data_IF_214409041258
#
_entry.id   IF_214409041258
#
_cell.length_a   1.000
_cell.length_b   1.000
_cell.length_c   1.000
_cell.angle_alpha   90.00
_cell.angle_beta   90.00
_cell.angle_gamma   90.00
#
_symmetry.space_group_name_H-M   'P 1'
#
loop_
_entity.id
_entity.type
_entity.pdbx_description
1 polymer ?
#
# COMPACT_ATOMS: atom_id res chain seq x y z
N UNK A 1 -4.13 40.15 -0.26
CA UNK A 1 -3.25 39.97 -1.46
C UNK A 1 -1.65 39.67 -0.48
N UNK A 2 -1.16 38.59 0.14
CA UNK A 2 -0.16 38.11 1.22
C UNK A 2 1.03 37.11 0.46
N UNK A 3 2.07 38.12 0.36
CA UNK A 3 2.95 37.34 -0.41
C UNK A 3 3.97 36.16 0.86
N UNK A 4 3.77 34.86 0.03
CA UNK A 4 4.84 33.79 1.07
C UNK A 4 6.70 33.90 1.16
N UNK A 5 6.59 33.34 2.54
CA UNK A 5 8.37 33.91 2.12
C UNK A 5 9.02 32.75 1.70
N UNK A 6 10.14 32.89 0.56
CA UNK A 6 10.82 32.07 0.24
C UNK A 6 12.01 31.56 1.23
N UNK A 7 11.70 30.37 0.96
CA UNK A 7 12.98 29.39 1.66
C UNK A 7 14.59 29.43 1.18
N UNK A 8 15.61 29.25 1.69
CA UNK A 8 16.82 29.30 0.87
C UNK A 8 17.60 27.70 0.83
N UNK A 9 17.39 27.34 -0.24
CA UNK A 9 18.34 26.49 -1.14
C UNK A 9 19.78 26.50 -0.48
N UNK A 10 20.00 25.49 0.58
CA UNK A 10 21.61 25.04 0.85
C UNK A 10 21.82 23.59 -0.21
N UNK A 11 22.56 23.93 -0.83
CA UNK A 11 23.23 23.34 -1.59
C UNK A 11 24.53 23.08 -1.05
N UNK A 12 25.03 21.97 -0.56
CA UNK A 12 26.30 21.31 -0.03
C UNK A 12 26.34 19.71 -0.56
N UNK A 13 27.65 19.79 -1.41
CA UNK A 13 28.35 18.46 -2.30
C UNK A 13 28.53 17.23 -0.82
N UNK A 14 28.48 16.51 -1.70
CA UNK A 14 28.32 14.79 -0.66
C UNK A 14 29.41 14.30 -1.33
N UNK A 15 30.99 13.72 -1.48
CA UNK A 15 31.43 13.00 -2.47
C UNK A 15 31.33 11.39 -2.26
N UNK A 16 30.86 10.39 -3.19
CA UNK A 16 30.83 9.11 -3.22
C UNK A 16 31.73 8.35 -3.06
N UNK A 17 32.09 7.20 -2.10
CA UNK A 17 33.16 6.77 -2.61
C UNK A 17 33.04 5.57 -3.92
N UNK A 18 34.22 5.49 -4.35
CA UNK A 18 34.15 4.72 -5.81
C UNK A 18 34.53 2.77 -5.36
N UNK A 19 33.38 2.26 -5.31
CA UNK A 19 33.28 0.88 -4.56
C UNK A 19 34.13 0.04 -6.08
N UNK A 20 35.30 0.03 -6.46
CA UNK A 20 36.04 -1.07 -7.56
C UNK A 20 35.06 -2.79 -7.47
N UNK A 21 34.24 -2.77 -7.67
CA UNK A 21 34.28 -4.06 -8.70
C UNK A 21 35.10 -5.03 -9.24
N UNK A 22 35.89 -6.34 -8.94
CA UNK A 22 36.60 -6.81 -9.65
C UNK A 22 36.13 -7.85 -10.14
N UNK A 23 35.69 -8.13 -10.78
CA UNK A 23 35.23 -9.56 -11.75
C UNK A 23 35.60 -9.22 -13.40
N UNK A 24 36.38 -9.26 -13.82
CA UNK A 24 36.67 -9.69 -15.30
C UNK A 24 37.90 -10.06 -15.81
N UNK A 25 38.39 -11.38 -15.28
CA UNK A 25 39.66 -11.94 -15.89
C UNK A 25 38.61 -13.39 -15.86
N UNK A 26 38.60 -13.73 -17.33
CA UNK A 26 38.27 -14.52 -18.00
C UNK A 26 37.95 -14.55 -19.31
N UNK A 27 38.42 -13.50 -19.79
CA UNK A 27 38.08 -13.50 -21.67
C UNK A 27 39.27 -12.78 -22.27
N UNK A 28 39.90 -13.47 -21.94
CA UNK A 28 41.73 -12.98 -22.49
C UNK A 28 42.27 -14.33 -22.38
N UNK A 29 41.62 -15.49 -23.45
CA UNK A 29 42.41 -16.18 -24.02
C UNK A 29 41.95 -16.65 -25.59
N UNK A 30 41.58 -15.99 -26.47
CA UNK A 30 41.23 -16.16 -27.71
C UNK A 30 41.43 -14.93 -28.74
N UNK A 31 42.48 -14.03 -28.08
CA UNK A 31 42.64 -12.99 -29.21
C UNK A 31 43.95 -13.06 -29.54
N UNK A 32 44.34 -14.09 -30.31
CA UNK A 32 45.59 -14.05 -31.02
C UNK A 32 45.25 -13.71 -32.55
N UNK A 33 45.33 -13.23 -33.75
CA UNK A 33 45.50 -13.25 -35.13
C UNK A 33 46.65 -13.90 -35.54
N UNK A 34 47.07 -15.39 -35.65
CA UNK A 34 48.05 -15.53 -37.18
C UNK A 34 47.47 -16.43 -38.39
N UNK A 35 47.73 -15.84 -38.99
CA UNK A 35 46.85 -15.62 -40.62
C UNK A 35 47.83 -17.08 -40.59
N UNK A 36 47.43 -17.93 -40.99
CA UNK A 36 47.38 -19.29 -41.77
C UNK A 36 45.98 -20.21 -41.87
N UNK A 37 45.62 -20.36 -42.98
CA UNK A 37 44.39 -22.04 -43.60
C UNK A 37 44.70 -23.16 -42.79
N UNK A 38 43.92 -23.49 -42.16
CA UNK A 38 43.82 -24.89 -42.11
C UNK A 38 44.05 -25.53 -40.66
N UNK A 39 42.95 -26.16 -40.14
CA UNK A 39 42.97 -27.37 -39.30
C UNK A 39 42.31 -26.58 -37.89
N UNK A 40 41.64 -27.90 -36.68
CA UNK A 40 40.27 -27.93 -36.39
C UNK A 40 40.09 -27.25 -35.20
N UNK A 41 40.58 -25.63 -35.02
CA UNK A 41 40.52 -25.15 -33.68
C UNK A 41 38.72 -25.21 -32.69
N UNK A 42 38.23 -24.72 -33.64
CA UNK A 42 36.65 -24.29 -33.34
C UNK A 42 36.21 -24.85 -32.04
N UNK A 43 36.45 -26.65 -32.40
CA UNK A 43 35.74 -27.54 -31.24
C UNK A 43 36.34 -27.22 -29.99
N UNK A 44 36.99 -27.04 -29.59
CA UNK A 44 37.76 -26.56 -28.55
C UNK A 44 37.19 -25.53 -27.83
N UNK A 45 37.17 -23.90 -28.30
CA UNK A 45 36.49 -23.27 -27.45
C UNK A 45 34.88 -23.00 -27.08
N UNK A 46 34.28 -23.94 -28.32
CA UNK A 46 32.95 -24.21 -28.22
C UNK A 46 32.63 -25.44 -26.76
N UNK A 47 33.25 -26.20 -26.41
CA UNK A 47 33.19 -26.93 -25.43
C UNK A 47 33.57 -26.41 -23.97
N UNK A 48 34.67 -25.45 -24.18
CA UNK A 48 35.22 -24.43 -22.83
C UNK A 48 33.65 -23.80 -23.02
N UNK A 49 33.26 -22.89 -23.56
CA UNK A 49 31.75 -22.09 -23.35
C UNK A 49 30.76 -22.91 -22.79
N UNK A 50 30.29 -23.70 -22.87
CA UNK A 50 29.27 -24.66 -22.58
C UNK A 50 29.61 -25.12 -21.21
N UNK A 51 31.36 -25.41 -20.73
CA UNK A 51 31.19 -26.00 -19.72
C UNK A 51 30.91 -24.55 -18.59
N UNK A 52 31.89 -23.53 -18.97
CA UNK A 52 31.56 -22.55 -18.00
C UNK A 52 30.02 -21.89 -17.76
N UNK A 53 29.15 -22.38 -19.13
CA UNK A 53 28.27 -22.08 -18.32
C UNK A 53 27.46 -23.03 -18.15
N UNK A 54 27.62 -23.96 -18.00
CA UNK A 54 27.20 -25.15 -17.55
C UNK A 54 27.01 -25.18 -15.67
N UNK A 55 28.04 -24.74 -15.18
CA UNK A 55 28.84 -24.61 -14.29
C UNK A 55 28.17 -23.30 -13.21
N UNK A 56 28.02 -22.14 -14.15
CA UNK A 56 27.42 -21.10 -13.82
C UNK A 56 25.88 -20.97 -13.55
N UNK A 57 25.08 -22.03 -14.14
CA UNK A 57 23.60 -22.55 -14.53
C UNK A 57 23.42 -23.11 -12.69
N UNK A 58 24.16 -24.53 -12.51
CA UNK A 58 24.46 -24.91 -11.53
C UNK A 58 24.67 -24.22 -10.08
N UNK A 59 25.99 -23.46 -9.85
CA UNK A 59 25.72 -22.23 -9.31
C UNK A 59 24.39 -21.15 -8.74
N UNK A 60 24.22 -20.56 -9.97
CA UNK A 60 22.73 -19.84 -9.70
C UNK A 60 21.91 -20.43 -8.83
N UNK A 61 21.46 -22.18 -9.51
CA UNK A 61 20.49 -23.18 -8.71
C UNK A 61 20.34 -23.67 -7.73
N UNK A 62 21.34 -23.53 -6.97
CA UNK A 62 21.85 -24.21 -5.63
C UNK A 62 21.89 -22.81 -4.63
N UNK A 63 22.05 -21.94 -5.46
CA UNK A 63 22.06 -20.37 -4.12
C UNK A 63 20.30 -19.61 -4.34
N UNK A 64 19.37 -20.49 -5.58
CA UNK A 64 18.00 -20.13 -5.14
C UNK A 64 17.63 -20.70 -4.02
N UNK A 65 17.73 -22.26 -4.02
CA UNK A 65 17.84 -23.19 -2.71
C UNK A 65 17.88 -22.75 -1.74
N UNK A 66 18.99 -22.25 -1.43
CA UNK A 66 19.24 -22.56 -0.39
C UNK A 66 18.73 -20.88 -0.03
N UNK A 67 18.22 -19.85 -0.47
CA UNK A 67 17.59 -18.89 -0.19
C UNK A 67 15.80 -19.36 0.14
N UNK A 68 15.13 -20.04 -0.19
CA UNK A 68 14.20 -20.42 -0.07
C UNK A 68 14.19 -21.15 1.18
N UNK A 69 14.60 -22.11 1.59
CA UNK A 69 15.17 -22.98 2.56
C UNK A 69 15.36 -22.11 3.84
N UNK A 70 16.43 -21.13 3.72
CA UNK A 70 16.33 -20.32 4.67
C UNK A 70 15.04 -19.32 4.88
N UNK A 71 14.78 -18.98 3.83
CA UNK A 71 13.23 -18.11 3.94
C UNK A 71 12.29 -19.18 4.87
N UNK A 72 12.14 -20.46 4.52
CA UNK A 72 10.91 -20.97 5.27
C UNK A 72 11.41 -21.16 6.34
N UNK A 73 12.87 -21.54 7.33
CA UNK A 73 13.29 -21.92 8.25
C UNK A 73 13.09 -20.70 9.45
N UNK A 74 13.21 -19.26 8.77
CA UNK A 74 12.97 -18.06 9.38
C UNK A 74 11.90 -17.39 9.62
N UNK A 75 10.46 -18.15 9.06
CA UNK A 75 9.08 -18.18 8.98
C UNK A 75 8.80 -18.43 10.03
N UNK A 76 9.30 -19.95 10.19
CA UNK A 76 8.66 -20.84 11.35
C UNK A 76 8.94 -20.36 12.43
N UNK A 77 10.57 -19.78 12.87
CA UNK A 77 10.90 -19.43 14.07
C UNK A 77 10.32 -17.90 14.68
N UNK A 78 9.82 -17.13 13.90
CA UNK A 78 8.86 -16.06 14.34
C UNK A 78 7.29 -17.04 14.52
N UNK A 79 7.27 -17.75 14.08
CA UNK A 79 5.52 -18.25 14.13
C UNK A 79 5.98 -18.75 15.63
N UNK A 80 6.45 -19.43 16.12
CA UNK A 80 6.43 -20.26 17.24
C UNK A 80 6.89 -19.35 18.59
N UNK A 81 7.32 -18.16 18.39
CA UNK A 81 8.16 -16.95 19.02
C UNK A 81 6.36 -15.95 19.49
N UNK A 82 5.81 -15.76 18.31
CA UNK A 82 4.73 -14.73 18.30
C UNK A 82 3.58 -15.27 19.28
N UNK A 83 3.79 -16.55 19.90
CA UNK A 83 2.37 -17.41 20.70
C UNK A 83 2.89 -17.28 21.85
N UNK A 84 3.79 -16.86 22.59
CA UNK A 84 3.72 -17.02 24.46
C UNK A 84 4.10 -15.54 24.39
N UNK A 85 4.47 -14.55 23.64
CA UNK A 85 4.36 -12.84 24.04
C UNK A 85 3.46 -12.39 23.93
N UNK A 86 2.15 -12.66 24.05
CA UNK A 86 1.01 -12.07 24.01
C UNK A 86 0.18 -11.81 25.65
N UNK A 87 1.25 -11.20 26.51
CA UNK A 87 0.62 -10.87 27.69
C UNK A 87 0.29 -9.06 27.77
N UNK A 88 -0.97 -9.03 27.10
CA UNK A 88 -1.94 -8.10 26.74
C UNK A 88 -2.78 -8.36 25.87
N UNK A 89 -3.45 -9.16 25.81
CA UNK A 89 -4.74 -9.92 25.95
C UNK A 89 -5.94 -9.79 24.06
N UNK A 90 -5.11 -9.62 22.96
CA UNK A 90 -5.92 -9.57 21.93
C UNK A 90 -5.34 -10.01 20.12
N UNK A 91 -5.26 -11.30 20.40
CA UNK A 91 -4.83 -11.38 18.79
C UNK A 91 -5.96 -10.94 17.46
N UNK A 92 -5.41 -9.44 17.58
CA UNK A 92 -6.07 -8.48 16.65
C UNK A 92 -5.25 -8.37 15.32
N UNK A 93 -5.82 -8.29 14.11
CA UNK A 93 -5.47 -8.26 12.64
C UNK A 93 -6.10 -7.42 12.07
N UNK A 94 -5.22 -5.77 11.90
CA UNK A 94 -5.99 -4.72 11.04
C UNK A 94 -6.11 -5.06 9.08
N UNK A 95 -6.96 -5.13 8.49
CA UNK A 95 -7.01 -4.94 7.40
C UNK A 95 -7.21 -3.88 7.02
N UNK A 96 -5.91 -3.35 5.95
CA UNK A 96 -6.04 -2.09 5.44
C UNK A 96 -6.83 -1.62 4.37
N UNK A 97 -8.10 -0.79 4.42
CA UNK A 97 -8.65 -0.11 3.38
C UNK A 97 -7.99 1.32 2.52
N UNK A 98 -7.56 1.36 1.50
CA UNK A 98 -7.51 2.79 1.22
C UNK A 98 -8.23 4.26 1.45
N UNK A 99 -7.63 4.82 2.24
CA UNK A 99 -8.47 6.03 2.39
C UNK A 99 -9.26 5.93 3.36
N UNK A 100 -9.15 5.02 4.19
CA UNK A 100 -9.95 5.31 5.49
C UNK A 100 -9.23 5.05 6.86
N UNK A 101 -8.85 6.08 7.06
CA UNK A 101 -7.48 6.27 8.39
C UNK A 101 -6.46 5.13 8.88
N UNK A 102 -6.14 4.01 7.79
CA UNK A 102 -5.33 2.82 7.51
C UNK A 102 -4.13 3.80 8.53
N UNK A 103 -3.29 4.04 7.85
CA UNK A 103 -2.43 5.09 8.34
C UNK A 103 -2.27 4.75 9.58
N UNK A 104 -3.34 5.98 9.95
CA UNK A 104 -3.50 6.42 11.51
C UNK A 104 -3.29 4.78 12.46
N UNK A 105 -4.25 3.89 12.13
CA UNK A 105 -4.52 3.10 12.71
C UNK A 105 -3.21 2.13 12.91
N UNK A 106 -2.09 2.16 11.71
CA UNK A 106 -0.87 1.23 11.89
C UNK A 106 -0.03 2.26 12.57
N UNK A 107 0.21 3.64 12.59
CA UNK A 107 1.13 4.53 13.55
C UNK A 107 0.74 4.02 14.98
N UNK A 108 -0.90 3.71 15.01
CA UNK A 108 -1.23 4.05 16.61
C UNK A 108 -0.48 2.00 17.03
N UNK A 109 -1.09 1.33 16.28
CA UNK A 109 -0.13 -0.03 16.54
C UNK A 109 1.33 -0.20 16.41
N UNK A 110 2.17 0.64 15.77
CA UNK A 110 3.42 0.40 15.71
C UNK A 110 4.29 1.35 16.78
N UNK A 111 3.26 2.17 17.48
CA UNK A 111 3.98 2.99 18.70
C UNK A 111 4.31 4.36 18.48
N UNK A 112 3.55 5.16 17.44
CA UNK A 112 3.90 6.77 16.57
C UNK A 112 4.89 6.39 15.46
N UNK A 113 4.87 7.25 14.45
CA UNK A 113 5.47 7.15 12.65
C UNK A 113 6.70 6.79 13.07
N UNK A 114 7.72 7.55 14.13
CA UNK A 114 8.77 7.37 13.91
C UNK A 114 9.18 5.63 14.29
N UNK A 115 8.36 5.04 15.04
CA UNK A 115 8.88 3.50 15.23
C UNK A 115 8.32 2.89 14.50
N UNK A 116 7.24 3.09 13.73
CA UNK A 116 6.35 2.52 12.34
C UNK A 116 8.18 2.65 11.23
N UNK A 117 8.09 3.82 11.44
CA UNK A 117 9.63 4.30 9.84
C UNK A 117 10.95 3.27 10.45
N UNK A 118 11.32 3.05 11.15
CA UNK A 118 12.65 2.95 11.91
C UNK A 118 12.60 1.79 12.41
N UNK A 119 11.46 0.67 12.26
CA UNK A 119 11.39 -0.73 12.89
C UNK A 119 12.11 -1.01 13.97
N UNK A 120 11.80 -0.07 15.30
CA UNK A 120 12.60 0.12 16.83
C UNK A 120 12.37 -1.73 16.88
N UNK A 121 13.26 -2.35 16.66
CA UNK A 121 13.18 -3.97 17.39
C UNK A 121 13.08 -3.78 18.86
N UNK A 122 12.23 -4.26 19.33
CA UNK A 122 12.13 -3.79 21.14
C UNK A 122 10.59 -3.54 21.57
N UNK A 123 9.99 -3.30 20.60
CA UNK A 123 8.77 -2.87 21.24
C UNK A 123 7.27 -4.43 20.21
N UNK A 124 6.60 -4.94 21.75
CA UNK A 124 5.54 -6.12 20.79
C UNK A 124 4.74 -5.02 20.19
N UNK A 125 4.85 -4.32 19.04
CA UNK A 125 4.32 -3.56 17.92
C UNK A 125 3.61 -4.33 16.95
N UNK A 126 2.00 -3.83 17.30
CA UNK A 126 1.13 -5.00 16.30
C UNK A 126 1.66 -4.49 15.13
N UNK A 127 2.53 -5.56 14.18
CA UNK A 127 2.96 -5.04 12.50
C UNK A 127 1.41 -5.41 11.96
N UNK A 128 0.44 -4.83 11.83
CA UNK A 128 -0.99 -4.27 11.13
C UNK A 128 -0.88 -4.07 9.42
N UNK A 129 -1.96 -4.36 9.03
CA UNK A 129 -2.17 -3.63 7.67
C UNK A 129 -0.94 -3.83 6.93
N UNK A 130 -0.34 -2.32 6.03
CA UNK A 130 1.24 -2.45 5.84
C UNK A 130 2.18 -2.66 6.33
N UNK A 131 2.41 -2.81 7.82
CA UNK A 131 3.27 -3.07 8.18
C UNK A 131 3.75 -4.27 8.47
N UNK A 132 2.80 -5.34 8.35
CA UNK A 132 2.83 -6.83 8.17
C UNK A 132 3.76 -7.44 6.74
N UNK A 133 4.90 -7.73 7.60
CA UNK A 133 6.15 -8.17 6.34
C UNK A 133 5.50 -9.09 5.25
N UNK A 134 4.37 -9.95 5.54
CA UNK A 134 4.01 -10.74 4.80
C UNK A 134 2.63 -10.50 3.63
N UNK A 135 2.35 -8.89 3.89
CA UNK A 135 1.52 -8.31 3.18
C UNK A 135 2.13 -7.02 2.32
N UNK A 136 3.32 -6.98 1.98
CA UNK A 136 4.58 -6.32 1.69
C UNK A 136 4.50 -6.76 -0.61
N UNK A 137 4.19 -7.83 -0.70
CA UNK A 137 3.64 -8.48 -2.12
C UNK A 137 2.92 -7.87 -2.58
N UNK A 138 3.36 -7.76 -4.15
CA UNK A 138 2.11 -8.05 -5.14
C UNK A 138 1.07 -8.84 -5.19
N UNK A 139 0.13 -9.10 -5.25
CA UNK A 139 -1.34 -9.84 -5.68
C UNK A 139 -1.14 -10.01 -7.28
N UNK A 140 -0.99 -11.27 -7.83
CA UNK A 140 -1.16 -11.97 -8.91
C UNK A 140 -2.62 -12.20 -9.74
N UNK A 141 -3.53 -11.57 -8.95
CA UNK A 141 -5.10 -11.54 -9.40
C UNK A 141 -4.99 -10.51 -9.69
N UNK A 142 -5.05 -9.42 -8.44
CA UNK A 142 -5.62 -7.71 -8.54
C UNK A 142 -4.26 -7.09 -9.29
N UNK A 143 -3.25 -7.40 -9.31
CA UNK A 143 -1.75 -6.74 -9.94
C UNK A 143 -1.77 -5.41 -8.38
N UNK A 144 -2.56 -5.49 -7.48
CA UNK A 144 -1.89 -4.47 -6.30
C UNK A 144 -1.04 -5.08 -5.80
N UNK A 145 -0.79 -4.21 -4.60
CA UNK A 145 -0.48 -4.65 -3.19
C UNK A 145 -1.36 -4.99 -2.65
N UNK A 146 -0.73 -6.28 -1.65
CA UNK A 146 -1.39 -7.31 -0.85
C UNK A 146 -2.01 -6.21 0.55
N UNK A 147 -1.36 -5.66 0.91
CA UNK A 147 -1.88 -4.77 2.49
C UNK A 147 -3.37 -4.10 1.36
N UNK A 148 -3.60 -3.84 0.41
CA UNK A 148 -4.47 -2.80 -0.12
C UNK A 148 -5.37 -3.66 -0.96
N UNK A 149 -5.70 -5.30 -0.92
CA UNK A 149 -6.00 -6.40 -1.89
C UNK A 149 -7.15 -7.01 -0.95
N UNK A 150 -8.41 -6.88 -1.47
CA UNK A 150 -8.95 -7.96 -0.22
C UNK A 150 -8.18 -9.42 -0.09
N UNK A 151 -8.83 -10.23 1.16
CA UNK A 151 -8.22 -11.06 1.27
C UNK A 151 -8.67 -12.23 1.12
N UNK A 152 -9.72 -12.08 0.61
CA UNK A 152 -10.29 -13.50 -0.86
C UNK A 152 -8.99 -13.22 -1.78
N UNK A 153 -8.57 -12.73 -2.64
CA UNK A 153 -7.11 -12.38 -3.25
C UNK A 153 -5.89 -12.69 -2.91
N UNK A 154 -5.55 -12.20 -1.85
CA UNK A 154 -4.93 -12.92 -1.47
C UNK A 154 -3.75 -14.62 -1.66
N UNK A 155 -2.95 -14.97 -1.94
CA UNK A 155 -2.39 -16.31 -1.70
C UNK A 155 -2.39 -17.18 -0.28
N UNK A 156 -2.86 -17.86 -0.70
CA UNK A 156 -3.45 -19.36 0.35
C UNK A 156 -2.26 -18.80 1.57
N UNK A 157 -1.08 -19.31 1.37
CA UNK A 157 -0.15 -19.30 2.22
C UNK A 157 0.15 -17.49 2.97
N UNK A 158 -0.60 -16.39 2.49
CA UNK A 158 -0.65 -15.08 2.94
C UNK A 158 -1.77 -15.08 3.75
N UNK A 159 -2.94 -15.83 3.39
CA UNK A 159 -4.19 -15.91 4.09
C UNK A 159 -4.30 -16.49 5.32
N UNK A 160 -3.02 -17.42 5.52
CA UNK A 160 -3.15 -18.26 6.97
C UNK A 160 -2.34 -17.43 7.76
N UNK A 161 -1.87 -16.21 7.35
CA UNK A 161 -2.06 -15.11 8.75
C UNK A 161 -3.24 -14.31 9.17
N UNK A 162 -4.13 -14.57 8.66
CA UNK A 162 -5.21 -14.49 9.42
C UNK A 162 -5.78 -15.68 10.53
N UNK A 163 -5.50 -16.45 9.80
CA UNK A 163 -5.89 -17.92 10.77
C UNK A 163 -5.87 -17.17 12.58
N UNK A 164 -7.06 -17.61 13.54
CA UNK A 164 -7.16 -17.21 14.42
C UNK A 164 -6.89 -15.90 14.86
N UNK A 165 -7.10 -15.20 14.05
CA UNK A 165 -7.13 -13.60 14.72
C UNK A 165 -8.50 -13.00 14.67
N UNK A 166 -8.47 -12.04 15.45
CA UNK A 166 -9.78 -11.32 15.11
C UNK A 166 -9.42 -10.09 14.26
N UNK A 167 -10.54 -9.66 13.19
CA UNK A 167 -9.73 -9.27 11.63
C UNK A 167 -10.90 -7.87 12.39
N UNK A 168 -10.09 -6.59 11.84
CA UNK A 168 -10.74 -5.38 12.17
C UNK A 168 -10.39 -4.53 10.82
N UNK A 169 -10.91 -3.34 10.99
CA UNK A 169 -11.18 -2.09 10.23
C UNK A 169 -11.34 -1.51 9.97
N UNK A 170 -11.47 0.02 9.30
CA UNK A 170 -12.51 1.57 9.55
C UNK A 170 -13.47 0.64 8.36
N UNK A 171 -14.49 1.63 9.00
CA UNK A 171 -15.73 1.48 7.87
C UNK A 171 -15.89 3.29 7.70
N UNK A 172 -15.50 3.88 6.88
CA UNK A 172 -15.81 5.49 5.95
C UNK A 172 -16.70 5.63 5.31
N UNK A 173 -17.72 6.82 5.40
CA UNK A 173 -18.36 7.15 4.44
C UNK A 173 -17.64 7.32 2.93
N UNK A 174 -18.21 6.57 2.34
CA UNK A 174 -18.20 6.71 0.55
C UNK A 174 -17.52 7.78 -0.08
N UNK A 175 -18.65 9.04 0.56
CA UNK A 175 -18.22 10.51 -0.04
C UNK A 175 -16.90 11.14 0.59
N UNK A 176 -16.73 10.97 1.75
CA UNK A 176 -15.47 11.32 2.86
C UNK A 176 -14.15 10.31 2.15
N UNK A 177 -14.46 9.35 2.29
CA UNK A 177 -13.23 8.40 1.13
C UNK A 177 -12.65 8.68 0.12
N UNK A 178 -13.90 9.02 -1.27
CA UNK A 178 -13.06 9.64 -1.88
C UNK A 178 -12.99 10.99 -1.95
N UNK A 179 -13.46 11.84 -1.52
CA UNK A 179 -12.87 13.18 -1.58
C UNK A 179 -11.23 13.36 -1.04
N UNK A 180 -11.00 12.28 0.21
CA UNK A 180 -9.69 11.77 0.51
C UNK A 180 -9.12 10.90 -0.45
N UNK A 181 -9.38 9.99 -0.84
CA UNK A 181 -8.48 9.27 -2.03
C UNK A 181 -7.64 10.69 -3.37
N UNK A 182 -8.45 11.43 -3.95
CA UNK A 182 -7.95 12.40 -4.71
C UNK A 182 -7.32 13.48 -3.83
N UNK A 183 -7.04 13.79 -2.76
CA UNK A 183 -6.03 14.81 -2.05
C UNK A 183 -4.87 13.79 -2.14
N UNK A 184 -5.02 12.26 -1.52
CA UNK A 184 -3.68 11.25 -1.91
C UNK A 184 -3.38 11.53 -2.89
N UNK A 185 -3.99 11.18 -4.00
CA UNK A 185 -3.36 11.21 -5.75
C UNK A 185 -2.57 12.83 -5.77
N UNK A 186 -3.21 13.70 -5.47
CA UNK A 186 -2.28 15.44 -5.80
C UNK A 186 -1.06 14.84 -4.97
N UNK A 187 -1.15 14.45 -3.83
CA UNK A 187 0.51 14.38 -3.29
C UNK A 187 1.08 13.84 -3.47
N UNK A 188 0.97 12.78 -4.78
CA UNK A 188 1.46 12.06 -6.01
C UNK A 188 2.20 10.56 -4.95
N UNK A 189 1.58 10.50 -3.36
CA UNK A 189 1.51 9.82 -2.26
C UNK A 189 0.93 8.08 -2.51
N UNK A 190 1.05 7.09 -2.44
CA UNK A 190 -0.10 5.75 -2.43
C UNK A 190 0.61 5.02 -1.34
N UNK A 191 1.83 5.06 -0.65
CA UNK A 191 2.02 4.80 0.58
C UNK A 191 3.07 5.38 1.29
N UNK A 192 2.58 6.14 2.51
CA UNK A 192 3.88 6.61 3.70
C UNK A 192 4.90 5.90 3.75
N UNK A 193 4.82 4.41 4.26
CA UNK A 193 5.66 3.87 5.17
C UNK A 193 6.51 2.78 3.50
N UNK A 194 6.13 2.85 2.70
CA UNK A 194 6.96 2.04 1.65
C UNK A 194 7.79 3.33 0.33
N UNK A 195 7.54 4.56 0.86
CA UNK A 195 7.62 5.64 0.19
C UNK A 195 7.12 5.44 -1.69
N UNK A 196 5.85 4.77 -1.74
CA UNK A 196 5.48 4.39 -2.97
C UNK A 196 4.78 5.50 -3.45
N UNK A 197 4.76 5.95 -4.88
CA UNK A 197 4.09 7.36 -5.45
C UNK A 197 2.70 6.47 -6.52
N UNK A 198 2.16 7.45 -6.66
CA UNK A 198 1.13 7.15 -7.76
C UNK A 198 2.22 6.70 -9.22
N UNK A 199 2.92 7.75 -9.51
CA UNK A 199 4.01 7.15 -10.94
C UNK A 199 4.21 6.10 -10.81
N UNK A 200 4.78 5.40 -9.58
CA UNK A 200 5.37 4.23 -9.42
C UNK A 200 4.25 2.97 -9.24
N UNK A 201 3.49 3.11 -9.30
CA UNK A 201 2.12 2.84 -9.54
C UNK A 201 1.21 2.53 -10.68
N UNK A 202 1.68 4.06 -11.59
CA UNK A 202 1.20 4.15 -13.17
C UNK A 202 1.96 3.03 -14.15
N UNK A 203 2.86 2.99 -13.93
CA UNK A 203 4.52 2.74 -14.22
C UNK A 203 4.41 0.69 -14.48
N UNK A 204 3.95 0.37 -12.67
CA UNK A 204 3.86 -0.89 -12.66
C UNK A 204 3.04 -1.47 -13.15
N UNK A 205 1.41 -0.82 -13.14
CA UNK A 205 0.44 -1.27 -14.01
C UNK A 205 0.48 -1.39 -15.60
N UNK A 206 1.48 -0.38 -15.92
CA UNK A 206 1.91 -0.70 -17.47
C UNK A 206 0.62 0.89 -17.98
N UNK A 207 0.22 1.37 -16.62
CA UNK A 207 -0.96 2.27 -17.30
C UNK A 207 -0.19 3.98 -17.01
N UNK A 208 0.15 4.71 -17.67
CA UNK A 208 0.75 5.94 -17.53
C UNK A 208 -0.29 6.97 -17.59
N UNK A 209 -1.55 6.87 -17.59
CA UNK A 209 -2.74 7.69 -17.79
C UNK A 209 -2.93 8.68 -16.92
N UNK A 210 -2.62 8.53 -15.61
CA UNK A 210 -3.08 9.09 -14.08
C UNK A 210 -1.36 9.84 -14.80
N UNK A 211 -0.17 9.96 -14.84
CA UNK A 211 0.61 10.75 -15.43
C UNK A 211 0.36 11.83 -16.69
N UNK A 212 -0.60 11.44 -17.65
CA UNK A 212 -1.31 12.42 -18.65
C UNK A 212 -1.49 13.53 -18.05
N UNK A 213 -1.69 14.50 -19.67
CA UNK A 213 -2.09 16.31 -19.39
C UNK A 213 -3.32 16.21 -18.16
N UNK A 214 -4.52 15.30 -18.54
CA UNK A 214 -5.82 15.33 -18.11
C UNK A 214 -5.56 15.10 -16.86
N UNK A 215 -4.98 14.47 -16.14
CA UNK A 215 -4.92 13.90 -14.56
C UNK A 215 -3.99 15.06 -13.92
N UNK A 216 -3.20 15.43 -14.82
CA UNK A 216 -2.26 16.97 -14.08
C UNK A 216 -2.80 17.76 -13.76
N UNK A 217 -4.05 18.10 -15.30
CA UNK A 217 -4.78 19.61 -15.07
C UNK A 217 -5.47 19.20 -13.62
N UNK A 218 -6.16 17.75 -13.47
CA UNK A 218 -6.96 17.95 -11.88
C UNK A 218 -6.30 18.16 -11.14
N UNK A 219 -5.41 17.52 -10.34
CA UNK A 219 -4.30 17.42 -9.44
C UNK A 219 -3.80 19.10 -9.29
N UNK A 220 -3.75 19.94 -10.28
CA UNK A 220 -3.22 21.41 -10.38
C UNK A 220 -4.28 21.60 -10.03
N UNK A 221 -5.23 21.78 -10.18
CA UNK A 221 -6.94 22.61 -10.61
C UNK A 221 -7.77 22.37 -9.32
N UNK A 222 -6.98 21.31 -8.20
CA UNK A 222 -7.86 20.40 -7.22
C UNK A 222 -9.61 20.06 -7.71
N UNK A 223 -9.55 20.16 -9.06
CA UNK A 223 -10.65 19.06 -9.59
C UNK A 223 -11.17 18.16 -9.44
N UNK A 224 -11.56 17.62 -8.28
CA UNK A 224 -12.37 16.55 -7.69
C UNK A 224 -13.10 15.86 -7.99
N UNK A 225 -14.14 16.03 -9.00
CA UNK A 225 -15.11 15.95 -9.40
C UNK A 225 -14.20 15.72 -11.23
N UNK A 226 -14.17 16.18 -11.72
CA UNK A 226 -13.32 15.85 -12.80
C UNK A 226 -12.65 14.24 -12.75
N UNK A 227 -11.57 14.27 -12.08
CA UNK A 227 -10.74 13.24 -11.61
C UNK A 227 -12.06 11.87 -11.00
N UNK A 228 -12.71 12.13 -10.02
CA UNK A 228 -13.93 10.87 -9.78
C UNK A 228 -14.54 10.54 -10.82
N UNK A 229 -15.07 11.38 -11.46
CA UNK A 229 -15.94 11.36 -12.40
C UNK A 229 -15.15 10.28 -13.99
N UNK A 230 -14.14 10.54 -13.90
CA UNK A 230 -13.15 9.77 -14.88
C UNK A 230 -12.88 8.34 -14.48
N UNK A 231 -12.50 8.43 -12.98
CA UNK A 231 -11.98 7.25 -11.70
C UNK A 231 -13.01 6.21 -11.92
N UNK A 232 -14.80 6.45 -11.64
CA UNK A 232 -15.61 5.74 -11.49
C UNK A 232 -16.21 5.59 -12.75
N UNK A 233 -16.19 6.10 -13.76
CA UNK A 233 -16.66 5.61 -14.59
C UNK A 233 -15.72 4.84 -15.37
N UNK A 234 -14.48 4.59 -15.36
CA UNK A 234 -13.82 3.66 -15.54
C UNK A 234 -13.40 2.12 -14.62
N UNK A 235 -13.70 2.36 -13.21
CA UNK A 235 -14.04 1.56 -12.26
C UNK A 235 -15.65 0.58 -12.94
N UNK A 236 -16.96 1.36 -13.48
CA UNK A 236 -18.15 0.62 -13.69
C UNK A 236 -18.04 0.05 -15.25
N UNK A 237 -16.65 0.38 -16.05
CA UNK A 237 -16.35 -0.38 -17.44
C UNK A 237 -15.29 -1.38 -16.76
N UNK A 238 -15.16 -2.03 -15.56
CA UNK A 238 -14.56 -3.30 -15.28
C UNK A 238 -12.57 -3.45 -14.82
N UNK A 239 -12.39 -1.74 -15.17
CA UNK A 239 -11.18 -1.70 -14.35
C UNK A 239 -10.93 -1.52 -12.71
N UNK A 240 -12.14 -2.59 -12.15
CA UNK A 240 -12.20 -2.59 -10.87
C UNK A 240 -10.74 -2.43 -9.85
N UNK A 241 -9.54 -2.75 -10.13
CA UNK A 241 -8.28 -2.99 -9.78
C UNK A 241 -7.39 -1.88 -10.10
N UNK A 242 -7.64 -0.91 -10.57
CA UNK A 242 -6.81 0.48 -10.86
C UNK A 242 -6.17 1.22 -9.85
N UNK A 243 -5.39 1.70 -9.92
CA UNK A 243 -4.67 2.76 -8.81
C UNK A 243 -4.31 1.85 -7.97
N UNK A 244 -3.55 1.02 -7.99
CA UNK A 244 -3.41 0.03 -6.32
C UNK A 244 -4.81 -0.65 -6.03
N UNK A 245 -5.59 -0.29 -6.25
CA UNK A 245 -7.37 -0.51 -5.84
C UNK A 245 -7.74 -0.25 -4.45
N UNK A 246 -7.47 0.90 -4.82
CA UNK A 246 -8.27 2.04 -3.83
C UNK A 246 -9.37 2.41 -4.45
N UNK A 247 -10.06 2.44 -5.33
CA UNK A 247 -11.18 2.29 -5.41
C UNK A 247 -12.17 1.05 -5.14
N UNK A 248 -11.30 -0.09 -4.49
CA UNK A 248 -12.66 -0.87 -4.04
C UNK A 248 -13.18 -0.64 -3.27
N UNK A 249 -14.80 -0.45 -3.43
CA UNK A 249 -15.96 -0.38 -2.02
C UNK A 249 -15.32 -1.38 -1.04
N UNK A 250 -15.55 -0.77 0.75
CA UNK A 250 -14.92 -1.11 1.51
C UNK A 250 -15.67 -2.62 1.95
N UNK A 251 -17.42 -2.71 1.39
CA UNK A 251 -17.81 -4.36 1.55
C UNK A 251 -16.88 -4.93 0.69
N UNK A 252 -15.88 -4.99 -0.50
CA UNK A 252 -15.24 -6.38 -0.85
C UNK A 252 -14.16 -6.75 0.22
N UNK A 253 -14.24 -6.02 1.25
CA UNK A 253 -13.20 -6.62 2.41
C UNK A 253 -14.29 -7.27 3.20
N UNK A 254 -15.50 -7.26 3.66
CA UNK A 254 -16.42 -7.50 4.88
C UNK A 254 -16.05 -9.07 5.19
N UNK A 255 -15.86 -9.88 4.07
CA UNK A 255 -15.91 -11.50 4.31
C UNK A 255 -14.67 -12.02 3.41
N UNK A 256 -13.88 -12.76 4.73
CA UNK A 256 -12.43 -12.69 4.42
C UNK A 256 -13.06 -14.33 4.69
N UNK A 257 -11.88 -15.37 3.99
CA UNK A 257 -11.90 -17.10 4.40
C UNK A 257 -11.88 -16.94 5.40
N UNK A 258 -11.54 -16.66 6.73
CA UNK A 258 -11.14 -17.34 8.13
C UNK A 258 -12.13 -16.09 8.44
N UNK A 259 -12.77 -15.15 8.34
CA UNK A 259 -13.92 -14.65 9.46
C UNK A 259 -14.69 -13.41 8.95
N UNK A 260 -15.98 -12.67 9.32
CA UNK A 260 -16.07 -11.54 8.99
C UNK A 260 -14.74 -10.26 9.67
N UNK A 261 -14.78 -9.02 9.03
CA UNK A 261 -14.62 -7.78 9.30
C UNK A 261 -15.15 -7.45 10.43
N UNK A 262 -14.64 -7.20 11.76
CA UNK A 262 -14.92 -6.19 12.86
C UNK A 262 -14.90 -4.44 12.05
N UNK A 263 -16.16 -4.28 12.16
CA UNK A 263 -15.91 -2.19 12.07
C UNK A 263 -16.08 -1.32 13.05
N UNK A 264 -15.01 -0.74 12.72
CA UNK A 264 -15.14 0.66 13.74
C UNK A 264 -15.40 2.13 13.10
N UNK A 265 -16.09 2.13 13.68
CA UNK A 265 -17.64 3.57 12.90
C UNK A 265 -16.32 4.86 12.49
N UNK A 266 -15.81 5.35 11.63
CA UNK A 266 -14.81 5.90 11.62
C UNK A 266 -15.24 7.90 11.76
N UNK A 267 -16.60 8.23 11.77
CA UNK A 267 -16.89 8.84 11.87
C UNK A 267 -16.86 9.78 13.57
N UNK A 268 -16.79 8.98 14.56
CA UNK A 268 -16.10 8.88 15.74
C UNK A 268 -14.88 8.89 16.40
N UNK A 269 -13.92 8.92 15.07
CA UNK A 269 -12.64 8.91 15.35
C UNK A 269 -12.19 10.29 16.56
N UNK A 270 -11.28 9.98 17.40
CA UNK A 270 -10.23 8.93 17.97
C UNK A 270 -11.16 7.83 18.92
N UNK A 271 -12.67 7.79 19.25
CA UNK A 271 -13.11 7.43 20.45
C UNK A 271 -13.71 6.23 19.77
N UNK A 272 -13.96 5.86 18.67
CA UNK A 272 -14.28 4.48 18.28
C UNK A 272 -13.31 3.99 18.43
N UNK A 273 -12.18 3.94 17.77
CA UNK A 273 -10.90 3.59 17.86
C UNK A 273 -10.36 2.83 19.42
N UNK A 274 -10.38 3.94 20.09
CA UNK A 274 -9.85 3.77 21.40
C UNK A 274 -10.54 2.80 22.13
N UNK A 275 -12.18 2.79 22.05
CA UNK A 275 -12.93 1.75 22.66
C UNK A 275 -12.81 0.43 22.15
N UNK A 276 -13.04 0.40 20.72
CA UNK A 276 -12.47 -0.97 20.29
C UNK A 276 -11.33 -1.56 20.77
N UNK A 277 -10.35 -0.67 20.94
CA UNK A 277 -8.93 -1.23 21.61
C UNK A 277 -9.55 -1.41 22.69
N UNK A 278 -10.17 -0.88 23.69
CA UNK A 278 -10.11 -0.97 25.39
C UNK A 278 -11.32 -1.99 25.64
N UNK A 279 -11.96 -2.55 24.71
CA UNK A 279 -13.07 -3.72 24.51
C UNK A 279 -12.15 -5.17 24.44
N UNK A 280 -11.24 -5.14 23.70
CA UNK A 280 -10.12 -6.18 23.37
C UNK A 280 -9.00 -6.16 24.24
N UNK A 281 -9.08 -5.43 24.90
CA UNK A 281 -7.82 -4.98 26.09
C UNK A 281 -6.70 -4.46 25.45
N UNK A 282 -6.66 -4.34 24.27
CA UNK A 282 -5.68 -3.67 23.30
C UNK A 282 -4.83 -2.78 24.04
N UNK A 283 -3.66 -2.41 24.11
CA UNK A 283 -2.77 -0.79 24.00
C UNK A 283 -2.91 0.30 22.73
N UNK A 284 -3.00 0.16 22.12
CA UNK A 284 -2.94 1.08 20.46
C UNK A 284 -3.99 1.90 21.37
N UNK A 285 -3.82 3.25 20.99
CA UNK A 285 -4.47 4.07 21.06
C UNK A 285 -4.43 5.55 20.00
N UNK A 286 -5.37 6.05 19.59
CA UNK A 286 -4.63 6.99 18.58
C UNK A 286 -5.09 8.85 18.98
N UNK A 287 -3.84 8.87 18.73
CA UNK A 287 -3.21 10.41 19.85
C UNK A 287 -3.47 11.52 18.94
N UNK A 288 -3.45 11.57 17.08
CA UNK A 288 -3.67 12.11 16.70
C UNK A 288 -3.46 11.71 15.06
N UNK A 289 -5.40 12.17 14.16
CA UNK A 289 -4.85 11.56 12.67
C UNK A 289 -3.76 12.49 12.06
N UNK A 290 -2.88 11.62 11.37
CA UNK A 290 -2.56 12.01 9.97
C UNK A 290 -3.38 12.51 9.36
N UNK A 291 -3.11 13.71 8.49
CA UNK A 291 -4.03 14.24 8.13
C UNK A 291 -3.23 14.80 6.19
N UNK A 292 -4.16 14.76 5.22
CA UNK A 292 -2.99 15.04 3.59
C UNK A 292 -3.18 16.71 4.07
N UNK A 293 -2.04 17.29 3.29
CA UNK A 293 -2.16 18.98 3.05
C UNK A 293 -1.99 19.67 2.31
N UNK A 294 -2.82 18.42 0.96
CA UNK A 294 -2.88 18.99 -0.38
C UNK A 294 -4.35 19.42 -0.68
N UNK A 295 -4.89 20.30 -1.06
CA UNK A 295 -6.07 20.58 -1.89
C UNK A 295 -7.09 20.21 -0.38
N UNK A 296 -6.86 21.06 0.86
CA UNK A 296 -7.40 21.04 1.80
C UNK A 296 -9.27 21.44 1.85
N UNK A 297 -9.14 22.38 0.96
CA UNK A 297 -10.53 22.68 0.72
C UNK A 297 -11.38 21.61 0.09
N UNK A 298 -11.03 20.58 0.08
CA UNK A 298 -11.85 19.70 -0.54
C UNK A 298 -12.21 18.65 0.57
N UNK A 299 -13.57 18.66 0.36
CA UNK A 299 -14.16 17.38 0.99
C UNK A 299 -15.43 16.82 0.63
N UNK A 300 -16.22 15.92 1.16
CA UNK A 300 -17.52 15.56 0.58
C UNK A 300 -18.41 16.66 0.24
N UNK A 301 -18.49 17.96 0.81
CA UNK A 301 -19.09 18.68 0.44
C UNK A 301 -18.94 19.46 -1.26
N UNK A 302 -17.57 19.26 -1.68
CA UNK A 302 -16.71 19.51 -2.81
C UNK A 302 -17.30 18.99 -3.90
N UNK A 303 -18.33 18.12 -3.96
CA UNK A 303 -18.76 16.90 -5.02
C UNK A 303 -20.33 17.49 -5.43
N UNK A 304 -19.74 17.31 -6.75
CA UNK A 304 -21.14 17.56 -7.29
C UNK A 304 -22.30 16.39 -7.56
N UNK A 305 -23.50 16.71 -7.80
CA UNK A 305 -24.37 15.85 -8.04
C UNK A 305 -24.46 14.63 -8.85
N UNK A 306 -23.51 14.70 -10.04
CA UNK A 306 -22.94 13.30 -11.14
C UNK A 306 -22.19 13.00 -10.60
N UNK A 307 -21.29 13.37 -9.62
CA UNK A 307 -20.33 12.86 -9.04
C UNK A 307 -20.39 11.78 -7.92
N UNK A 308 -21.80 12.39 -7.07
CA UNK A 308 -22.40 12.00 -5.81
C UNK A 308 -23.40 10.80 -6.44
N UNK A 309 -23.59 10.71 -7.85
CA UNK A 309 -24.70 9.82 -8.15
C UNK A 309 -23.39 8.59 -8.65
N UNK A 310 -22.59 8.69 -9.63
CA UNK A 310 -21.28 7.73 -9.23
C UNK A 310 -20.60 6.97 -8.53
N UNK A 311 -20.73 7.55 -7.19
CA UNK A 311 -20.64 7.14 -5.87
C UNK A 311 -21.44 6.42 -5.40
N UNK A 312 -22.88 6.73 -5.69
CA UNK A 312 -23.93 5.66 -5.15
C UNK A 312 -23.74 4.48 -5.73
N UNK A 313 -23.56 5.11 -7.17
CA UNK A 313 -23.97 3.40 -8.10
C UNK A 313 -22.43 2.40 -7.66
N UNK A 314 -21.00 2.61 -7.02
CA UNK A 314 -19.94 1.67 -7.41
C UNK A 314 -20.02 1.53 -5.85
N UNK A 315 -20.54 2.09 -4.94
CA UNK A 315 -20.62 2.25 -2.76
C UNK A 315 -21.76 1.84 -2.82
N UNK A 316 -23.06 1.62 -3.49
CA UNK A 316 -24.15 1.35 -3.27
C UNK A 316 -24.14 -0.01 -1.75
N UNK A 317 -22.92 -0.69 -2.19
CA UNK A 317 -23.10 -1.77 -1.18
C UNK A 317 -22.46 -1.48 0.27
N UNK A 318 -21.75 0.05 0.11
CA UNK A 318 -20.86 0.55 1.38
C UNK A 318 -21.55 0.94 2.24
N UNK A 319 -23.01 1.96 1.72
CA UNK A 319 -23.55 2.51 2.39
C UNK A 319 -24.96 1.59 3.05
N UNK A 320 -25.10 0.14 2.31
CA UNK A 320 -25.73 -0.88 3.16
C UNK A 320 -25.04 -1.58 4.73
N UNK A 321 -23.73 -1.24 4.22
CA UNK A 321 -22.84 -2.21 4.97
C UNK A 321 -22.82 -1.12 6.20
N UNK A 322 -22.39 0.26 6.28
CA UNK A 322 -22.76 1.50 6.84
C UNK A 322 -24.19 1.29 7.75
N UNK A 323 -25.05 1.15 7.31
CA UNK A 323 -26.42 1.36 7.62
C UNK A 323 -26.62 0.23 8.49
N UNK A 324 -26.35 -1.21 8.02
CA UNK A 324 -26.65 -1.97 8.76
C UNK A 324 -25.86 -2.06 10.24
N UNK A 325 -24.24 -1.52 10.14
CA UNK A 325 -23.50 -2.27 10.93
C UNK A 325 -23.61 -0.78 12.10
N UNK A 326 -24.10 0.54 11.69
CA UNK A 326 -23.62 1.61 12.90
C UNK A 326 -25.23 2.28 12.91
N UNK A 327 -25.94 2.09 12.04
CA UNK A 327 -27.42 2.94 11.66
C UNK A 327 -27.34 4.07 11.31
N UNK A 328 -26.26 4.12 10.11
CA UNK A 328 -26.31 5.65 9.39
C UNK A 328 -26.95 4.99 7.87
N UNK A 329 -27.88 5.34 7.85
CA UNK A 329 -28.76 4.72 7.21
C UNK A 329 -29.24 5.85 5.41
N UNK A 330 -28.51 7.06 5.86
CA UNK A 330 -29.08 7.80 4.62
C UNK A 330 -27.89 7.92 3.49
N UNK A 331 -28.48 7.54 2.72
CA UNK A 331 -27.36 7.66 1.17
C UNK A 331 -27.30 8.86 0.94
N UNK A 332 -27.81 9.72 1.10
CA UNK A 332 -27.13 11.44 0.21
C UNK A 332 -26.60 12.33 1.63
N UNK A 333 -26.45 11.82 3.05
CA UNK A 333 -25.78 12.10 3.88
C UNK A 333 -24.49 12.58 3.36
N UNK A 334 -23.94 13.81 3.82
CA UNK A 334 -22.67 14.01 3.83
C UNK A 334 -21.86 13.95 5.09
N UNK A 335 -20.87 12.96 4.99
CA UNK A 335 -20.47 13.40 6.24
C UNK A 335 -18.19 14.03 6.13
N UNK A 336 -18.34 14.65 7.46
CA UNK A 336 -16.84 15.16 6.90
C UNK A 336 -16.22 14.98 8.61
N UNK A 337 -15.21 15.06 9.21
CA UNK A 337 -13.85 15.03 10.29
C UNK A 337 -14.11 16.58 10.49
N UNK A 338 -14.76 17.36 10.90
CA UNK A 338 -14.64 18.71 11.75
C UNK A 338 -13.56 18.60 12.65
N UNK A 339 -12.97 17.92 13.42
CA UNK A 339 -12.22 18.04 14.41
C UNK A 339 -10.80 17.88 13.47
N UNK A 340 -10.51 17.65 12.87
CA UNK A 340 -9.28 17.51 11.65
C UNK A 340 -9.28 18.84 10.71
N UNK A 341 -8.32 19.80 11.54
CA UNK A 341 -8.16 21.15 10.88
C UNK A 341 -7.92 21.01 9.63
N UNK A 342 -8.83 22.13 8.45
CA UNK A 342 -9.13 21.86 6.99
C UNK A 342 -9.41 20.46 6.45
N UNK A 343 -9.80 20.12 6.66
CA UNK A 343 -10.36 18.52 5.96
C UNK A 343 -11.81 18.56 5.86
N UNK A 344 -12.32 19.74 6.19
CA UNK A 344 -13.78 20.06 5.91
C UNK A 344 -13.64 21.51 5.02
N UNK A 345 -13.04 22.23 4.53
CA UNK A 345 -12.83 23.02 3.79
C UNK A 345 -14.19 23.74 4.55
N UNK A 346 -15.30 25.05 3.48
CA UNK A 346 -16.04 25.64 3.09
C UNK A 346 -17.81 25.10 3.43
N UNK A 347 -17.97 24.18 4.25
CA UNK A 347 -18.49 23.54 4.99
C UNK A 347 -19.45 24.33 4.85
N UNK A 348 -20.95 25.14 4.44
CA UNK A 348 -21.78 25.49 4.29
C UNK A 348 -22.55 26.06 5.44
#
# INVERSE_FOLDING_TARGET
MSAWPQVPIWSKGTRRPKVRFTAALATLICVVPVFSEGTPSSRLCDAVAASAAAEERQGHQLLQVTSRELRMQEREAVNETAAEDSVGGANLQFIHIPCTFGHTVEEAGAGGLLAALLNLEGHDAARWGELHPGLQGISKITGCNLFYTPPKYWPSETAELLRNQTLFSMLRDPYDRLANEFRMQVGNTDSAYLLLTRSDISAREGNLEREGEEYQRFYRECDVNGYLQVELRKYLAGDRFRGNCHLLPSSEFASTPYGPVEWIDERFIPDSFDRYMESHKAKPRMTMPLHNVWCNDISAYSLNEETKQLIRQVYAADFELICKTFGHCDKEEMFCHENIPNMCGSKP
#
